data_IF_164946617331
#
_entry.id   IF_164946617331
#
_cell.length_a   1.000
_cell.length_b   1.000
_cell.length_c   1.000
_cell.angle_alpha   90.00
_cell.angle_beta   90.00
_cell.angle_gamma   90.00
#
_symmetry.space_group_name_H-M   'P 1'
#
loop_
_entity.id
_entity.type
_entity.pdbx_description
1 polymer ?
#
# COMPACT_ATOMS: atom_id res chain seq x y z
N UNK A 1 25.80 12.24 -8.15
CA UNK A 1 24.23 11.38 -7.92
C UNK A 1 22.98 12.66 -7.39
N UNK A 2 23.73 13.38 -5.81
CA UNK A 2 22.87 14.41 -5.16
C UNK A 2 22.69 15.74 -6.24
N UNK A 3 23.74 16.23 -6.31
CA UNK A 3 23.56 17.00 -7.70
C UNK A 3 22.91 16.92 -8.83
N UNK A 4 23.12 15.89 -9.73
CA UNK A 4 21.92 15.21 -10.39
C UNK A 4 20.70 15.72 -10.50
N UNK A 5 20.12 14.45 -8.99
CA UNK A 5 18.42 14.91 -8.23
C UNK A 5 18.11 16.15 -8.53
N UNK A 6 18.85 16.99 -7.66
CA UNK A 6 18.43 18.37 -7.08
C UNK A 6 18.31 19.30 -8.35
N UNK A 7 19.57 19.00 -9.71
CA UNK A 7 19.03 19.58 -10.75
C UNK A 7 17.77 19.30 -11.14
N UNK A 8 17.57 18.42 -11.52
CA UNK A 8 15.77 17.91 -12.18
C UNK A 8 15.01 19.48 -11.99
N UNK A 9 13.85 19.04 -12.89
CA UNK A 9 12.71 20.38 -12.88
C UNK A 9 11.90 19.92 -11.86
N UNK A 10 11.37 20.68 -10.94
CA UNK A 10 11.74 21.78 -10.47
C UNK A 10 13.31 21.78 -9.81
N UNK A 11 14.09 22.98 -9.67
CA UNK A 11 15.21 22.50 -9.70
C UNK A 11 15.18 23.12 -8.32
N UNK A 12 15.89 22.12 -7.18
CA UNK A 12 16.02 22.65 -5.36
C UNK A 12 17.00 23.38 -5.65
N UNK A 13 16.90 24.46 -4.76
CA UNK A 13 17.89 25.88 -4.92
C UNK A 13 18.83 25.95 -3.38
N UNK A 14 17.65 25.43 -2.69
CA UNK A 14 18.34 25.35 -0.74
C UNK A 14 18.17 23.76 -0.35
N UNK A 15 19.16 23.08 -1.34
CA UNK A 15 19.88 21.87 -0.77
C UNK A 15 21.57 22.46 -0.47
N UNK A 16 22.29 21.75 0.05
CA UNK A 16 23.45 21.86 0.68
C UNK A 16 24.24 20.51 0.13
N UNK A 17 24.19 20.14 -1.12
CA UNK A 17 25.18 18.65 -1.43
C UNK A 17 26.21 18.17 -0.49
N UNK A 18 27.12 19.46 -0.53
CA UNK A 18 28.45 18.89 0.38
C UNK A 18 28.04 17.99 1.56
N UNK A 19 27.05 19.21 2.59
CA UNK A 19 26.68 18.60 3.53
C UNK A 19 25.85 17.50 3.58
N UNK A 20 25.38 16.87 2.81
CA UNK A 20 24.73 15.34 2.52
C UNK A 20 25.79 14.61 2.50
N UNK A 21 26.87 14.88 1.29
CA UNK A 21 27.91 14.17 1.22
C UNK A 21 28.69 13.69 2.38
N UNK A 22 28.73 14.54 3.32
CA UNK A 22 29.56 14.96 4.29
C UNK A 22 29.25 13.70 5.36
N UNK A 23 28.03 13.78 5.63
CA UNK A 23 27.18 12.72 6.57
C UNK A 23 26.29 11.73 5.98
N UNK A 24 26.70 11.02 4.83
CA UNK A 24 26.67 9.97 3.91
C UNK A 24 27.85 9.21 4.25
N UNK A 25 29.30 10.08 3.98
CA UNK A 25 30.65 9.74 3.99
C UNK A 25 30.66 9.04 5.44
N UNK A 26 30.29 9.76 6.56
CA UNK A 26 30.16 9.05 7.66
C UNK A 26 29.76 8.18 8.49
N UNK A 27 28.31 7.37 7.61
CA UNK A 27 28.04 6.51 7.45
C UNK A 27 27.79 4.75 6.73
N UNK A 28 28.82 5.66 5.74
CA UNK A 28 29.71 4.82 4.99
C UNK A 28 30.52 3.39 5.48
N UNK A 29 30.40 2.03 5.31
CA UNK A 29 31.33 0.90 5.44
C UNK A 29 31.62 0.00 4.23
N UNK A 30 32.95 -0.24 4.57
CA UNK A 30 33.68 -1.22 3.21
C UNK A 30 32.73 -2.13 2.63
N UNK A 31 32.54 -2.25 1.44
CA UNK A 31 31.55 -2.83 0.75
C UNK A 31 30.06 -2.41 0.95
N UNK A 32 29.67 -1.77 0.68
CA UNK A 32 28.49 -1.05 0.97
C UNK A 32 27.78 -1.41 -0.69
N UNK A 33 26.23 -1.46 -0.47
CA UNK A 33 26.47 -1.92 -1.81
C UNK A 33 25.60 -0.25 -2.40
N UNK A 34 25.51 -0.12 -3.97
CA UNK A 34 25.17 1.10 -4.27
C UNK A 34 23.58 1.54 -4.05
N UNK A 35 22.75 0.43 -3.72
CA UNK A 35 21.20 0.58 -3.30
C UNK A 35 21.27 0.65 -2.29
N UNK A 36 21.98 0.63 -0.82
CA UNK A 36 22.22 0.97 0.54
C UNK A 36 22.36 2.46 0.25
N UNK A 37 23.88 2.58 -0.70
CA UNK A 37 24.14 3.91 -0.59
C UNK A 37 22.82 5.67 -0.70
N UNK A 38 22.13 4.56 -1.90
CA UNK A 38 20.97 5.80 -2.32
C UNK A 38 20.12 5.85 -1.08
N UNK A 39 20.04 4.65 -0.51
CA UNK A 39 18.86 4.30 0.39
C UNK A 39 19.25 5.50 1.57
N UNK A 40 20.59 5.32 2.12
CA UNK A 40 21.44 5.84 3.70
C UNK A 40 21.45 7.77 3.45
N UNK A 41 21.30 7.99 1.54
CA UNK A 41 21.45 8.99 1.34
C UNK A 41 20.24 9.90 1.39
N UNK A 42 19.09 9.17 0.85
CA UNK A 42 17.73 9.32 1.08
C UNK A 42 17.12 9.95 2.46
N UNK A 43 17.39 8.90 3.05
CA UNK A 43 17.18 9.27 4.58
C UNK A 43 17.90 10.12 5.36
N UNK A 44 19.35 10.74 4.78
CA UNK A 44 19.71 11.59 5.19
C UNK A 44 19.35 12.78 4.65
N UNK A 45 18.97 13.08 3.27
CA UNK A 45 18.07 14.15 3.22
C UNK A 45 16.46 14.62 3.79
N UNK A 46 16.31 13.43 3.86
CA UNK A 46 14.34 13.44 4.60
C UNK A 46 14.49 13.75 6.02
N UNK A 47 16.29 13.16 6.57
CA UNK A 47 16.38 13.99 8.29
C UNK A 47 16.52 15.56 8.01
N UNK A 48 16.79 16.19 7.26
CA UNK A 48 17.31 17.80 7.20
C UNK A 48 15.91 18.30 6.39
N UNK A 49 14.79 17.79 6.86
CA UNK A 49 13.42 18.54 5.90
C UNK A 49 13.18 19.85 7.07
N UNK A 50 13.39 19.61 8.54
CA UNK A 50 13.57 20.57 9.18
C UNK A 50 14.32 22.04 8.84
N UNK A 51 15.28 21.80 7.64
CA UNK A 51 15.33 22.52 7.34
C UNK A 51 15.43 23.81 6.09
N UNK A 52 14.87 22.16 5.28
CA UNK A 52 14.33 23.18 4.27
C UNK A 52 13.41 22.30 3.54
N UNK A 53 12.24 22.29 3.00
CA UNK A 53 11.28 21.47 2.16
C UNK A 53 12.36 20.61 0.90
N UNK A 54 12.88 22.09 0.60
CA UNK A 54 13.23 20.48 -0.90
C UNK A 54 14.41 19.52 -0.26
N UNK A 55 15.18 19.56 1.27
CA UNK A 55 15.54 18.36 1.36
C UNK A 55 14.33 17.15 1.32
N UNK A 56 13.54 17.15 1.21
CA UNK A 56 12.67 15.75 1.14
C UNK A 56 12.49 15.62 -0.23
N UNK A 57 12.31 16.55 -0.96
CA UNK A 57 12.14 16.72 -2.22
C UNK A 57 13.55 15.62 -2.89
N UNK A 58 14.28 15.84 -2.37
CA UNK A 58 15.62 15.19 -3.04
C UNK A 58 15.70 14.07 -2.54
N UNK A 59 15.40 13.50 -1.47
CA UNK A 59 15.47 12.18 -0.49
C UNK A 59 13.99 11.46 -1.35
N UNK A 60 13.18 12.17 -1.51
CA UNK A 60 12.16 11.28 -2.90
C UNK A 60 12.91 11.04 -3.92
N UNK A 61 13.61 11.79 -4.69
CA UNK A 61 13.60 12.18 -6.00
C UNK A 61 14.72 10.85 -5.91
N UNK A 62 15.92 10.43 -4.77
CA UNK A 62 16.94 10.00 -4.89
C UNK A 62 16.08 8.53 -4.75
N UNK A 63 15.30 8.48 -3.58
CA UNK A 63 14.54 6.80 -3.52
C UNK A 63 14.01 6.39 -4.76
N UNK A 64 13.23 6.75 -5.02
CA UNK A 64 12.33 6.39 -6.43
C UNK A 64 13.19 6.46 -7.38
N UNK A 65 14.50 6.70 -8.02
CA UNK A 65 14.89 6.77 -9.10
C UNK A 65 15.99 5.43 -9.10
N UNK A 66 16.43 5.10 -7.07
CA UNK A 66 16.71 3.84 -6.60
C UNK A 66 15.88 2.60 -6.89
N UNK A 67 14.27 2.95 -7.06
CA UNK A 67 13.89 1.82 -6.94
C UNK A 67 13.25 1.68 -8.71
N UNK A 68 13.36 2.27 -9.23
CA UNK A 68 13.38 2.65 -11.09
C UNK A 68 14.11 1.78 -11.28
N UNK A 69 15.90 1.22 -10.54
CA UNK A 69 16.88 0.72 -11.31
C UNK A 69 16.46 -0.49 -10.59
N UNK A 70 15.95 -0.53 -9.80
CA UNK A 70 15.98 -2.46 -9.00
C UNK A 70 14.65 -2.97 -9.69
N UNK A 71 13.91 -2.08 -10.14
CA UNK A 71 12.28 -2.46 -10.67
C UNK A 71 12.24 -2.34 -12.64
N UNK A 72 13.41 -2.43 -13.08
CA UNK A 72 13.40 -2.10 -14.58
C UNK A 72 12.99 -2.37 -15.42
N UNK A 73 12.04 -3.91 -15.38
CA UNK A 73 11.61 -4.95 -16.08
C UNK A 73 10.33 -4.06 -16.69
N UNK A 74 9.96 -4.61 -18.02
CA UNK A 74 8.87 -4.22 -18.46
C UNK A 74 7.47 -4.66 -17.88
N UNK A 75 6.21 -3.66 -17.74
CA UNK A 75 4.98 -4.38 -16.68
C UNK A 75 4.62 -5.36 -17.70
N UNK A 76 4.87 -6.26 -18.61
CA UNK A 76 4.33 -7.22 -19.19
C UNK A 76 4.82 -8.23 -18.52
N UNK A 77 6.62 -8.05 -18.10
CA UNK A 77 7.41 -9.47 -17.30
C UNK A 77 6.99 -9.17 -15.78
N UNK A 78 6.51 -7.88 -14.93
CA UNK A 78 5.92 -8.44 -13.86
C UNK A 78 4.78 -8.89 -13.88
N UNK A 79 4.12 -8.73 -14.86
CA UNK A 79 2.58 -8.95 -14.34
C UNK A 79 3.13 -10.86 -14.55
N UNK A 80 3.46 -11.58 -15.92
CA UNK A 80 4.00 -12.44 -15.83
C UNK A 80 4.30 -13.24 -14.80
N UNK A 81 5.34 -12.25 -13.64
CA UNK A 81 6.06 -12.97 -12.80
C UNK A 81 5.27 -13.02 -11.55
N UNK A 82 4.13 -12.20 -11.86
CA UNK A 82 3.17 -11.98 -10.43
C UNK A 82 2.50 -13.06 -10.50
N UNK A 83 1.70 -13.64 -12.10
CA UNK A 83 0.81 -14.76 -12.46
C UNK A 83 1.21 -15.81 -12.08
N UNK A 84 2.65 -16.20 -12.46
CA UNK A 84 3.48 -17.24 -12.12
C UNK A 84 3.63 -17.78 -10.64
N UNK A 85 3.67 -16.76 -9.67
CA UNK A 85 3.63 -16.98 -8.33
C UNK A 85 1.80 -16.72 -7.70
N UNK A 86 1.03 -16.92 -8.56
CA UNK A 86 -0.29 -16.84 -7.82
C UNK A 86 -0.67 -15.74 -7.06
N UNK A 87 -0.02 -14.48 -7.22
CA UNK A 87 -0.01 -13.31 -6.63
C UNK A 87 -1.04 -12.13 -7.22
N UNK A 88 -1.69 -12.32 -8.51
CA UNK A 88 -2.76 -11.98 -9.69
C UNK A 88 -2.80 -12.96 -10.31
N UNK A 89 -4.16 -12.88 -10.81
CA UNK A 89 -4.76 -13.51 -11.80
C UNK A 89 -4.14 -13.91 -13.13
N UNK A 90 -4.61 -14.92 -13.68
CA UNK A 90 -4.36 -14.56 -15.25
C UNK A 90 -4.94 -13.86 -16.24
N UNK A 91 -6.56 -13.58 -15.72
CA UNK A 91 -7.15 -12.35 -16.30
C UNK A 91 -6.96 -11.33 -16.73
N UNK A 92 -5.96 -11.10 -15.33
CA UNK A 92 -5.15 -9.29 -15.44
C UNK A 92 -4.05 -9.37 -16.54
N UNK A 93 -3.77 -10.52 -16.65
CA UNK A 93 -2.39 -10.53 -17.55
C UNK A 93 -3.27 -10.74 -18.80
N UNK A 94 -4.38 -11.37 -19.28
CA UNK A 94 -5.06 -11.66 -20.05
C UNK A 94 -5.86 -10.18 -21.28
N UNK A 95 -6.64 -9.53 -20.20
CA UNK A 95 -7.22 -8.36 -20.60
C UNK A 95 -5.96 -7.08 -21.02
N UNK A 96 -4.64 -7.66 -20.04
CA UNK A 96 -3.16 -6.41 -20.34
C UNK A 96 -2.59 -6.50 -21.88
N UNK A 97 -2.63 -8.33 -22.41
CA UNK A 97 -2.47 -8.32 -23.50
C UNK A 97 -3.30 -8.02 -24.12
N UNK A 98 -4.50 -7.90 -24.44
CA UNK A 98 -5.50 -7.73 -25.22
C UNK A 98 -5.16 -6.37 -25.40
N UNK A 99 -5.02 -5.55 -24.67
CA UNK A 99 -4.84 -4.31 -24.55
C UNK A 99 -3.56 -3.06 -24.53
N UNK A 100 -2.52 -4.37 -24.91
CA UNK A 100 -0.88 -3.85 -24.43
C UNK A 100 -0.40 -2.74 -25.08
N UNK A 101 -0.66 -2.12 -26.00
CA UNK A 101 0.13 -0.99 -26.42
C UNK A 101 -0.76 0.47 -25.64
N UNK A 102 -1.91 0.27 -25.51
CA UNK A 102 -2.48 1.93 -25.05
C UNK A 102 -2.67 1.39 -23.72
N UNK A 103 -2.28 0.55 -22.93
CA UNK A 103 -1.59 0.34 -21.09
C UNK A 103 -0.49 1.07 -21.43
N UNK A 104 0.57 0.09 -22.19
CA UNK A 104 1.59 0.86 -22.09
C UNK A 104 2.25 2.26 -22.39
N UNK A 105 1.28 3.07 -23.34
CA UNK A 105 1.35 4.23 -23.56
C UNK A 105 0.74 5.35 -22.83
N UNK A 106 0.00 4.61 -21.80
CA UNK A 106 -0.94 5.43 -20.70
C UNK A 106 -0.04 5.42 -19.01
N UNK A 107 0.75 4.12 -18.98
CA UNK A 107 1.80 4.72 -17.58
C UNK A 107 3.12 5.18 -18.00
N UNK A 108 2.78 6.72 -16.93
CA UNK A 108 3.63 7.38 -17.16
C UNK A 108 4.78 6.90 -15.65
N UNK A 109 5.49 6.58 -16.07
CA UNK A 109 7.02 6.33 -14.86
C UNK A 109 7.57 8.01 -13.72
N UNK A 110 7.49 9.02 -14.61
CA UNK A 110 7.57 10.34 -14.39
C UNK A 110 6.74 10.40 -13.22
N UNK A 111 5.50 10.23 -13.32
CA UNK A 111 4.61 10.54 -11.78
C UNK A 111 5.03 9.80 -10.31
N UNK A 112 5.80 9.00 -10.65
CA UNK A 112 6.49 8.31 -9.30
C UNK A 112 7.16 8.61 -8.53
N UNK A 113 7.81 10.11 -9.53
CA UNK A 113 8.27 11.61 -8.50
C UNK A 113 7.47 12.83 -7.69
N UNK A 114 6.02 12.28 -7.88
CA UNK A 114 4.92 12.68 -7.20
C UNK A 114 4.70 12.58 -5.89
N UNK A 115 5.23 11.52 -5.22
CA UNK A 115 5.09 10.62 -4.29
C UNK A 115 6.95 11.43 -3.11
N UNK A 116 6.34 11.73 -2.16
CA UNK A 116 7.52 11.66 -1.19
C UNK A 116 8.15 10.62 -0.29
N UNK A 117 8.89 11.18 0.17
CA UNK A 117 9.87 10.04 0.59
C UNK A 117 8.88 8.96 1.70
N UNK A 118 7.98 9.61 2.39
CA UNK A 118 7.24 8.95 3.56
C UNK A 118 6.24 7.96 2.18
N UNK A 119 5.65 8.21 1.60
CA UNK A 119 5.02 7.94 0.59
C UNK A 119 5.21 6.81 0.22
N UNK A 120 6.48 7.18 -1.12
CA UNK A 120 6.78 6.31 -1.04
C UNK A 120 7.72 4.92 0.04
N UNK A 121 7.86 5.01 0.80
CA UNK A 121 8.51 3.96 1.78
C UNK A 121 6.99 2.93 2.44
N UNK A 122 6.30 3.72 2.28
CA UNK A 122 4.93 3.32 2.97
C UNK A 122 4.09 2.10 1.84
N UNK A 123 4.18 2.70 0.71
CA UNK A 123 4.02 1.86 -0.21
C UNK A 123 5.02 0.49 -0.52
N UNK A 124 6.62 0.83 -0.50
CA UNK A 124 7.50 0.25 -0.90
C UNK A 124 7.56 -1.21 0.22
N UNK A 125 7.16 -0.56 1.49
CA UNK A 125 6.86 -1.92 2.62
C UNK A 125 5.80 -2.50 3.00
N UNK A 126 4.30 -1.91 2.07
CA UNK A 126 2.97 -2.55 2.32
C UNK A 126 2.57 -2.44 1.54
N UNK A 127 2.67 -2.19 0.44
CA UNK A 127 0.93 -2.06 -1.11
C UNK A 127 1.90 -2.38 -2.46
N UNK A 128 3.13 -2.45 -2.45
CA UNK A 128 3.83 -3.30 -3.64
C UNK A 128 3.81 -4.72 -3.79
N UNK A 129 3.53 -4.89 -5.07
CA UNK A 129 3.78 -6.66 -4.96
C UNK A 129 5.08 -6.91 -4.82
N UNK A 130 5.43 -8.34 -4.22
CA UNK A 130 6.57 -8.87 -4.20
C UNK A 130 6.80 -10.32 -4.25
N UNK A 131 7.91 -10.54 -4.84
CA UNK A 131 7.85 -11.75 -5.50
C UNK A 131 9.21 -12.38 -4.27
N UNK A 132 9.05 -13.30 -3.90
CA UNK A 132 9.96 -14.05 -2.38
C UNK A 132 11.19 -12.72 -1.82
N UNK A 133 9.95 -11.76 -1.31
CA UNK A 133 10.56 -10.44 -0.34
C UNK A 133 11.23 -9.34 -1.15
N UNK A 134 11.28 -9.63 -2.49
CA UNK A 134 11.95 -8.95 -4.02
C UNK A 134 10.60 -7.78 -4.28
N UNK A 135 10.99 -6.54 -4.28
CA UNK A 135 9.57 -6.04 -4.43
C UNK A 135 9.77 -5.64 -6.54
N UNK A 136 8.42 -6.28 -6.82
CA UNK A 136 8.32 -6.16 -8.22
C UNK A 136 7.77 -5.27 -9.05
N UNK A 137 7.27 -4.59 -8.32
CA UNK A 137 6.11 -3.28 -8.75
C UNK A 137 6.74 -2.14 -8.79
N UNK A 138 7.06 -0.99 -9.92
CA UNK A 138 6.54 0.76 -9.22
C UNK A 138 5.12 1.26 -8.59
N UNK A 139 5.58 1.94 -8.60
CA UNK A 139 4.41 2.62 -7.76
C UNK A 139 3.27 2.93 -8.80
N UNK A 140 3.48 3.10 -10.08
CA UNK A 140 2.47 3.51 -11.23
C UNK A 140 1.94 1.90 -12.05
N UNK A 141 2.96 0.82 -11.54
CA UNK A 141 2.23 -0.74 -11.74
C UNK A 141 1.23 -0.87 -10.68
N UNK A 142 1.51 -0.25 -9.57
CA UNK A 142 0.41 -0.76 -8.52
C UNK A 142 -0.58 -0.16 -8.83
N UNK A 143 -0.90 1.33 -9.11
CA UNK A 143 -2.19 2.04 -9.60
C UNK A 143 -2.46 1.32 -11.02
N UNK A 144 -1.67 0.76 -11.93
CA UNK A 144 -2.11 0.18 -13.44
C UNK A 144 -2.80 -1.25 -12.59
N UNK A 145 -2.58 -1.86 -12.07
CA UNK A 145 -2.93 -3.53 -11.43
C UNK A 145 -4.22 -3.24 -10.89
N UNK A 146 -4.46 -1.98 -9.81
CA UNK A 146 -5.37 -1.99 -9.50
C UNK A 146 -6.90 -1.02 -9.63
N UNK A 147 -6.50 -0.17 -11.27
CA UNK A 147 -7.70 -0.21 -12.25
C UNK A 147 -7.98 -1.45 -12.70
N UNK A 148 -7.27 -2.50 -13.50
CA UNK A 148 -7.34 -3.55 -13.86
C UNK A 148 -8.16 -4.32 -13.06
N UNK A 149 -7.91 -4.30 -12.13
CA UNK A 149 -8.93 -5.79 -11.01
C UNK A 149 -9.45 -4.62 -10.63
N UNK A 150 -10.04 -3.70 -10.77
CA UNK A 150 -11.70 -3.07 -10.53
C UNK A 150 -12.21 -3.15 -11.25
N UNK A 151 -11.93 -2.57 -12.58
CA UNK A 151 -12.65 -2.68 -14.17
C UNK A 151 -12.65 -3.38 -14.94
N UNK A 152 -11.67 -4.46 -15.01
CA UNK A 152 -11.81 -5.73 -15.86
C UNK A 152 -11.16 -5.17 -17.42
N UNK A 153 -12.40 -5.69 -18.27
CA UNK A 153 -12.57 -5.63 -19.46
C UNK A 153 -12.94 -4.00 -20.23
N UNK A 154 -13.50 -3.05 -19.27
CA UNK A 154 -13.87 -1.75 -19.21
C UNK A 154 -12.50 -0.77 -19.07
N UNK A 155 -11.71 -0.75 -20.32
CA UNK A 155 -10.52 -0.39 -20.67
C UNK A 155 -10.85 1.06 -20.50
N UNK A 156 -12.07 2.19 -20.99
CA UNK A 156 -12.11 3.39 -20.51
C UNK A 156 -11.99 3.98 -19.26
N UNK A 157 -12.35 2.84 -18.24
CA UNK A 157 -12.83 2.80 -17.25
C UNK A 157 -11.55 2.16 -16.19
N UNK A 158 -10.35 2.17 -16.90
CA UNK A 158 -9.37 1.51 -16.40
C UNK A 158 -8.02 2.55 -16.69
N UNK A 159 -8.09 3.21 -17.42
CA UNK A 159 -7.66 4.48 -18.27
C UNK A 159 -7.82 5.51 -17.40
N UNK A 160 -8.88 5.97 -17.03
CA UNK A 160 -9.56 6.96 -16.28
C UNK A 160 -8.86 7.00 -14.84
N UNK A 161 -9.04 5.75 -14.28
CA UNK A 161 -9.14 5.28 -12.75
C UNK A 161 -7.53 5.51 -12.73
N UNK A 162 -7.12 4.80 -13.54
CA UNK A 162 -5.25 4.96 -13.63
C UNK A 162 -5.14 6.48 -13.40
N UNK A 163 -5.45 7.38 -14.40
CA UNK A 163 -5.29 8.65 -14.50
C UNK A 163 -5.56 9.43 -13.47
N UNK A 164 -6.57 9.40 -12.89
CA UNK A 164 -6.89 10.16 -11.41
C UNK A 164 -6.41 10.02 -10.31
N UNK A 165 -5.72 8.41 -9.88
CA UNK A 165 -4.94 7.68 -8.66
C UNK A 165 -3.86 8.34 -9.02
N UNK A 166 -3.07 8.09 -10.30
CA UNK A 166 -1.89 8.56 -10.80
C UNK A 166 -1.44 10.09 -10.22
N UNK A 167 -2.01 10.78 -11.05
CA UNK A 167 -2.39 12.44 -10.35
C UNK A 167 -2.67 13.17 -9.38
N UNK A 168 -2.64 12.00 -8.47
CA UNK A 168 -3.21 12.27 -7.12
C UNK A 168 -4.63 13.07 -6.98
N UNK A 169 -5.75 13.04 -7.45
CA UNK A 169 -6.89 13.15 -7.90
C UNK A 169 -7.57 12.51 -6.22
N UNK A 170 -7.64 11.12 -6.22
CA UNK A 170 -7.76 10.04 -5.53
C UNK A 170 -7.06 9.11 -5.19
N UNK A 171 -7.32 8.21 -3.62
CA UNK A 171 -6.34 7.04 -3.63
C UNK A 171 -7.69 5.86 -3.17
N UNK A 172 -7.47 4.77 -3.38
CA UNK A 172 -8.24 3.82 -2.90
C UNK A 172 -7.90 3.36 -1.69
N UNK A 173 -9.00 3.07 -0.50
CA UNK A 173 -8.28 2.20 0.62
C UNK A 173 -7.35 1.12 0.37
N UNK A 174 -6.71 1.06 1.86
CA UNK A 174 -5.88 -0.39 1.74
C UNK A 174 -6.01 -1.82 1.20
N UNK A 175 -7.63 -2.35 1.47
CA UNK A 175 -8.18 -3.64 0.79
C UNK A 175 -7.95 -3.70 -0.67
N UNK A 176 -8.20 -2.54 -0.80
CA UNK A 176 -8.85 -2.46 -2.89
C UNK A 176 -7.01 -2.20 -3.04
N UNK A 177 -6.33 -1.45 -2.49
CA UNK A 177 -5.04 -1.36 -3.17
C UNK A 177 -4.24 -2.75 -3.05
N UNK A 178 -4.62 -3.64 -2.13
CA UNK A 178 -4.07 -4.91 -1.68
C UNK A 178 -4.23 -6.09 -2.43
N UNK A 179 -5.38 -5.57 -2.66
CA UNK A 179 -6.79 -7.36 -3.18
C UNK A 179 -6.92 -6.59 -4.79
N UNK A 180 -7.00 -5.88 -5.11
CA UNK A 180 -7.57 -5.96 -6.50
C UNK A 180 -6.64 -6.47 -7.73
N UNK A 181 -6.96 -7.20 -8.25
CA UNK A 181 -6.42 -8.01 -9.40
C UNK A 181 -5.72 -9.43 -8.50
N UNK A 182 -6.08 -9.72 -7.22
CA UNK A 182 -5.80 -11.04 -7.14
C UNK A 182 -6.80 -11.96 -6.82
N UNK A 183 -6.63 -13.29 -6.61
CA UNK A 183 -7.13 -14.32 -6.83
C UNK A 183 -8.42 -14.37 -5.41
N UNK A 184 -8.13 -13.48 -5.01
CA UNK A 184 -9.13 -13.18 -3.41
C UNK A 184 -9.40 -11.92 -3.78
N UNK A 185 -9.88 -10.91 -4.49
CA UNK A 185 -10.56 -9.69 -4.60
C UNK A 185 -11.38 -8.74 -3.36
N UNK A 186 -10.69 -9.28 -1.97
CA UNK A 186 -11.64 -8.44 -1.23
C UNK A 186 -11.39 -6.95 -1.26
N UNK A 187 -12.13 -6.18 -1.54
CA UNK A 187 -12.13 -4.20 -1.44
C UNK A 187 -12.66 -3.67 -0.93
N UNK A 188 -13.78 -4.54 -0.39
CA UNK A 188 -14.22 -3.23 0.97
C UNK A 188 -13.22 -3.06 2.52
N UNK A 189 -13.43 -1.95 2.75
CA UNK A 189 -12.60 -1.62 4.12
C UNK A 189 -13.26 -1.23 4.81
N UNK A 190 -14.64 -1.23 4.90
CA UNK A 190 -15.36 -1.10 6.56
C UNK A 190 -16.69 -2.06 6.22
N UNK A 191 -16.90 -2.85 7.55
CA UNK A 191 -18.07 -3.55 7.64
C UNK A 191 -18.40 -3.12 9.19
N UNK A 192 -19.99 -3.37 8.99
CA UNK A 192 -20.76 -3.22 10.15
C UNK A 192 -21.48 -4.46 10.61
N UNK A 193 -21.26 -4.75 11.77
CA UNK A 193 -21.57 -6.33 12.11
C UNK A 193 -22.82 -5.58 13.63
N UNK A 194 -23.64 -7.03 13.73
CA UNK A 194 -24.59 -6.74 15.07
C UNK A 194 -24.28 -7.69 15.57
N UNK A 195 -23.83 -8.27 16.72
CA UNK A 195 -24.22 -9.23 17.88
C UNK A 195 -25.71 -9.50 18.36
N UNK A 196 -25.69 -10.95 18.18
CA UNK A 196 -27.46 -11.37 19.22
C UNK A 196 -27.01 -11.95 20.43
N UNK A 197 -27.92 -11.38 21.46
CA UNK A 197 -27.19 -11.94 22.62
C UNK A 197 -27.78 -13.35 23.04
N UNK A 198 -26.95 -14.01 22.70
CA UNK A 198 -26.96 -15.26 22.55
C UNK A 198 -25.51 -15.81 22.86
N UNK A 199 -24.34 -17.22 23.38
CA UNK A 199 -23.37 -17.17 23.21
C UNK A 199 -22.85 -17.97 21.82
N UNK A 200 -23.90 -18.32 20.99
CA UNK A 200 -24.19 -19.12 19.54
C UNK A 200 -23.53 -17.46 18.84
N UNK A 201 -23.99 -16.45 19.36
CA UNK A 201 -24.33 -15.06 18.29
C UNK A 201 -23.01 -14.65 18.53
N UNK A 202 -22.43 -14.19 19.95
CA UNK A 202 -20.83 -13.46 20.43
C UNK A 202 -20.43 -14.17 19.24
N UNK A 203 -20.16 -15.55 19.67
CA UNK A 203 -18.77 -16.42 18.65
C UNK A 203 -19.21 -16.40 17.05
N UNK A 204 -20.04 -16.50 17.00
CA UNK A 204 -20.31 -16.35 15.69
C UNK A 204 -19.93 -15.25 15.36
N UNK A 205 -20.33 -13.66 15.64
CA UNK A 205 -19.78 -12.60 15.27
C UNK A 205 -18.65 -12.92 15.72
N UNK A 206 -17.50 -13.24 16.54
CA UNK A 206 -16.13 -12.76 17.07
C UNK A 206 -15.54 -13.88 15.78
N UNK A 207 -15.95 -14.90 15.51
CA UNK A 207 -15.32 -15.60 14.15
C UNK A 207 -15.42 -14.81 13.04
N UNK A 208 -15.96 -14.23 12.52
CA UNK A 208 -17.04 -12.79 11.30
C UNK A 208 -15.82 -12.11 11.66
N UNK A 209 -15.71 -11.34 12.79
CA UNK A 209 -14.42 -10.22 12.88
C UNK A 209 -13.20 -10.93 12.41
N UNK A 210 -12.82 -12.08 12.93
CA UNK A 210 -11.70 -13.01 12.69
C UNK A 210 -11.26 -13.15 11.01
N UNK A 211 -12.54 -13.46 10.77
CA UNK A 211 -12.82 -13.92 8.94
C UNK A 211 -12.37 -12.09 7.85
N UNK A 212 -12.69 -11.24 8.47
CA UNK A 212 -12.77 -9.92 7.99
C UNK A 212 -11.67 -9.50 8.23
N UNK A 213 -11.19 -9.33 9.10
CA UNK A 213 -9.68 -8.53 10.27
C UNK A 213 -8.46 -9.36 9.29
N UNK A 214 -9.01 -10.79 8.80
CA UNK A 214 -7.68 -11.66 8.15
C UNK A 214 -7.27 -10.62 6.82
N UNK A 215 -8.88 -10.21 6.10
CA UNK A 215 -7.86 -9.34 4.77
C UNK A 215 -8.46 -7.86 4.65
N UNK A 216 -7.81 -7.39 5.89
CA UNK A 216 -7.84 -5.92 6.31
C UNK A 216 -9.10 -5.37 6.40
N UNK A 217 -10.28 -5.86 6.59
CA UNK A 217 -11.12 -4.62 6.89
C UNK A 217 -11.18 -4.24 7.85
N UNK A 218 -11.93 -2.94 8.34
CA UNK A 218 -12.15 -2.68 9.43
C UNK A 218 -13.63 -2.93 10.07
N UNK A 219 -13.94 -3.27 11.05
CA UNK A 219 -15.32 -3.37 11.63
C UNK A 219 -15.54 -2.66 12.93
N UNK A 220 -17.01 -2.06 12.33
CA UNK A 220 -18.00 -1.37 13.50
C UNK A 220 -18.73 -2.82 14.39
N UNK A 221 -18.43 -2.79 15.54
CA UNK A 221 -19.74 -3.79 16.08
C UNK A 221 -20.59 -3.15 16.64
N UNK A 222 -22.10 -3.47 16.57
CA UNK A 222 -22.42 -2.90 17.13
C UNK A 222 -23.49 -3.88 18.30
N UNK A 223 -23.28 -3.62 19.52
CA UNK A 223 -24.28 -4.07 20.95
C UNK A 223 -24.65 -3.82 21.61
N UNK A 224 -25.64 -3.22 21.41
CA UNK A 224 -26.95 -2.64 21.50
C UNK A 224 -28.05 -3.85 22.23
N UNK A 225 -27.88 -4.92 21.13
CA UNK A 225 -28.76 -5.87 21.82
C UNK A 225 -28.38 -6.48 23.16
N UNK A 226 -27.35 -6.61 23.22
CA UNK A 226 -26.97 -7.27 24.40
C UNK A 226 -26.97 -6.79 25.59
N UNK A 227 -27.64 -7.85 26.88
CA UNK A 227 -28.24 -7.41 27.82
C UNK A 227 -27.19 -6.79 28.47
N UNK A 228 -28.05 -5.78 29.37
CA UNK A 228 -27.52 -5.42 30.79
C UNK A 228 -26.32 -5.98 32.12
N UNK A 229 -25.60 -5.56 32.70
CA UNK A 229 -25.24 -6.31 33.77
C UNK A 229 -26.09 -6.50 34.31
N UNK A 230 -25.76 -7.56 35.53
CA UNK A 230 -27.19 -8.39 36.37
C UNK A 230 -28.08 -8.83 35.41
N UNK A 231 -28.90 -8.73 34.84
CA UNK A 231 -29.84 -9.77 33.41
C UNK A 231 -29.42 -11.03 34.21
N UNK A 232 -30.69 -11.91 34.00
CA UNK A 232 -30.90 -13.14 34.39
C UNK A 232 -30.33 -13.98 33.25
N UNK A 233 -29.40 -15.09 33.09
CA UNK A 233 -29.33 -16.13 31.55
C UNK A 233 -30.19 -16.94 31.86
N UNK A 234 -30.72 -17.06 30.87
CA UNK A 234 -32.19 -18.09 30.34
C UNK A 234 -31.65 -19.69 30.38
N UNK A 235 -32.05 -20.44 31.29
CA UNK A 235 -31.87 -21.86 31.64
C UNK A 235 -30.73 -22.19 32.42
N UNK A 236 -30.58 -20.99 33.71
CA UNK A 236 -29.45 -20.76 34.41
C UNK A 236 -30.56 -20.21 35.96
N UNK A 237 -29.26 -20.36 36.98
CA UNK A 237 -29.60 -19.53 37.82
C UNK A 237 -28.36 -18.28 37.92
N UNK A 238 -27.70 -18.44 36.95
CA UNK A 238 -26.62 -16.96 36.70
C UNK A 238 -26.99 -15.94 36.37
N UNK A 239 -26.33 -14.44 36.80
CA UNK A 239 -26.83 -13.36 35.58
C UNK A 239 -25.11 -13.21 34.68
N UNK A 240 -25.45 -12.19 33.52
CA UNK A 240 -24.87 -11.62 33.36
C UNK A 240 -23.32 -10.50 33.53
N UNK A 241 -22.07 -10.59 33.85
CA UNK A 241 -21.35 -9.58 33.88
C UNK A 241 -21.84 -8.24 32.71
N UNK A 242 -22.41 -8.37 31.96
CA UNK A 242 -22.85 -7.10 30.94
C UNK A 242 -21.55 -7.64 29.74
N UNK A 243 -21.77 -6.30 28.68
CA UNK A 243 -20.93 -5.98 27.90
C UNK A 243 -19.67 -5.72 28.05
N UNK A 244 -19.19 -5.09 28.88
CA UNK A 244 -17.95 -4.72 28.99
C UNK A 244 -16.78 -6.15 29.32
N UNK A 245 -17.12 -6.74 30.09
CA UNK A 245 -16.42 -8.31 29.99
C UNK A 245 -16.39 -8.86 28.80
N UNK A 246 -17.58 -9.15 27.85
CA UNK A 246 -17.57 -9.67 26.90
C UNK A 246 -16.83 -9.25 25.51
N UNK A 247 -16.94 -7.62 25.43
CA UNK A 247 -16.15 -7.06 24.31
C UNK A 247 -14.36 -7.35 24.27
N UNK A 248 -14.13 -8.07 25.51
CA UNK A 248 -12.60 -8.42 26.35
C UNK A 248 -12.56 -9.52 25.30
N UNK A 249 -13.33 -10.14 24.69
CA UNK A 249 -13.01 -11.15 23.76
C UNK A 249 -12.69 -11.00 22.82
N UNK A 250 -12.58 -9.67 22.02
CA UNK A 250 -12.90 -9.00 20.57
C UNK A 250 -11.19 -8.07 20.40
N UNK A 251 -10.98 -7.85 21.12
CA UNK A 251 -9.52 -7.37 21.50
C UNK A 251 -8.40 -8.38 20.87
#
# INVERSE_FOLDING_TARGET
RINKMANLEPKLLNVDSIEIAQKVIARIYDKIRTVELDEETASICTSLITKHPDYSILGSRIIISNSQKNTDKPFQEKLELLVQHNIITQEILDIYNTHKTLIDETIDYERDFNFDYFGYKTLEKSYLQKVNGVTIERIQDLLMRVSLGIHKNDIDNVLKTYDLMSSKYFIHASPTLYNAGTPRPQLLSCFLIGIDDSINGIYKCLGDCAAISKWAGGIGLHVSNIRGNNSYINGTNGKTSGIVPMLRVFN
#
